data_IF_429068969084
#
_entry.id   IF_429068969084
#
_cell.length_a   1.000
_cell.length_b   1.000
_cell.length_c   1.000
_cell.angle_alpha   90.00
_cell.angle_beta   90.00
_cell.angle_gamma   90.00
#
_symmetry.space_group_name_H-M   'P 1'
#
loop_
_entity.id
_entity.type
_entity.pdbx_description
1 polymer ?
#
# COMPACT_ATOMS: atom_id res chain seq x y z
N UNK A 1 7.49 -28.44 -32.41
CA UNK A 1 8.28 -28.92 -30.32
C UNK A 1 8.14 -27.39 -30.08
N UNK A 2 6.95 -27.12 -29.62
CA UNK A 2 6.66 -25.84 -29.13
C UNK A 2 6.95 -25.28 -27.91
N UNK A 3 7.72 -24.79 -27.44
CA UNK A 3 8.05 -23.90 -26.55
C UNK A 3 7.60 -23.39 -25.42
N UNK A 4 7.06 -23.56 -24.23
CA UNK A 4 6.01 -23.13 -23.57
C UNK A 4 6.18 -21.94 -22.75
N UNK A 5 5.20 -21.20 -23.27
CA UNK A 5 4.90 -19.96 -22.78
C UNK A 5 6.05 -18.71 -22.17
N UNK A 6 6.14 -17.80 -22.98
CA UNK A 6 7.21 -16.60 -21.76
C UNK A 6 5.21 -15.97 -21.42
N UNK A 7 5.31 -16.21 -20.22
CA UNK A 7 4.26 -15.09 -19.67
C UNK A 7 4.84 -14.04 -19.75
N UNK A 8 4.15 -13.09 -20.46
CA UNK A 8 4.29 -11.95 -21.16
C UNK A 8 3.96 -11.20 -19.38
N UNK A 9 5.22 -10.40 -18.92
CA UNK A 9 4.45 -9.95 -17.54
C UNK A 9 3.98 -8.51 -17.96
N UNK A 10 2.94 -8.81 -17.77
CA UNK A 10 2.04 -7.02 -18.27
C UNK A 10 1.88 -6.99 -16.87
N UNK A 11 3.12 -5.73 -16.65
CA UNK A 11 3.03 -4.51 -15.56
C UNK A 11 2.08 -4.28 -14.72
N UNK A 12 1.86 -4.66 -13.78
CA UNK A 12 0.86 -4.16 -12.86
C UNK A 12 0.17 -2.54 -13.51
N UNK A 13 -1.13 -2.35 -13.91
CA UNK A 13 -1.30 -0.59 -14.74
C UNK A 13 -1.65 0.11 -13.02
N UNK A 14 -1.37 -0.29 -12.15
CA UNK A 14 -1.05 0.47 -10.44
C UNK A 14 -0.15 2.40 -10.53
N UNK A 15 -0.74 3.00 -10.32
CA UNK A 15 -0.24 4.20 -10.89
C UNK A 15 0.90 4.62 -10.13
N UNK A 16 0.82 4.34 -8.55
CA UNK A 16 1.77 4.36 -7.90
C UNK A 16 2.95 3.38 -7.85
N UNK A 17 2.58 2.33 -8.69
CA UNK A 17 3.94 1.28 -8.73
C UNK A 17 4.83 1.89 -9.70
N UNK A 18 5.87 1.91 -8.96
CA UNK A 18 7.39 2.23 -9.41
C UNK A 18 8.39 1.06 -9.80
N UNK A 19 8.61 0.07 -9.07
CA UNK A 19 9.64 -0.86 -9.38
C UNK A 19 9.52 -1.90 -8.53
N UNK A 20 10.06 -3.25 -8.74
CA UNK A 20 10.80 -4.09 -7.78
C UNK A 20 11.89 -4.04 -7.24
N UNK A 21 12.12 -3.81 -6.20
CA UNK A 21 13.68 -3.95 -5.54
C UNK A 21 13.70 -5.12 -4.64
N UNK A 22 14.86 -5.14 -4.36
CA UNK A 22 14.95 -6.19 -2.82
C UNK A 22 15.38 -5.02 -1.97
N UNK A 23 14.43 -5.89 -0.74
CA UNK A 23 14.78 -4.65 0.57
C UNK A 23 14.48 -6.05 1.81
N UNK A 24 16.16 -5.45 2.44
CA UNK A 24 16.08 -6.42 3.52
C UNK A 24 16.10 -8.42 3.40
N UNK A 25 16.70 -8.74 2.34
CA UNK A 25 16.66 -9.84 1.74
C UNK A 25 15.28 -10.58 1.09
N UNK A 26 14.03 -9.76 1.02
CA UNK A 26 13.38 -9.65 0.28
C UNK A 26 12.61 -8.87 -1.08
N UNK A 27 12.28 -9.53 -2.05
CA UNK A 27 11.99 -8.94 -3.32
C UNK A 27 10.71 -8.16 -2.64
N UNK A 28 10.40 -7.04 -2.96
CA UNK A 28 9.25 -6.22 -2.21
C UNK A 28 8.99 -5.37 -4.19
N UNK A 29 7.44 -5.08 -4.01
CA UNK A 29 7.35 -4.09 -4.51
C UNK A 29 7.17 -2.50 -3.94
N UNK A 30 7.81 -1.57 -4.99
CA UNK A 30 7.97 -0.15 -4.37
C UNK A 30 7.18 0.72 -5.41
N UNK A 31 6.37 1.63 -4.30
CA UNK A 31 5.73 2.21 -4.52
C UNK A 31 5.95 3.87 -4.73
N UNK A 32 5.55 4.65 -5.13
CA UNK A 32 6.01 6.26 -5.47
C UNK A 32 4.18 6.81 -4.97
N UNK A 33 4.40 7.68 -4.27
CA UNK A 33 3.03 8.89 -3.80
C UNK A 33 3.49 9.95 -3.47
N UNK A 34 2.92 11.19 -4.02
CA UNK A 34 2.49 12.19 -4.23
C UNK A 34 1.83 12.75 -2.58
N UNK A 35 2.27 13.54 -2.05
CA UNK A 35 1.74 14.31 -0.64
C UNK A 35 1.62 15.53 -1.29
N UNK A 36 0.45 16.38 -0.63
CA UNK A 36 -0.09 18.01 -0.90
C UNK A 36 1.41 18.67 -0.10
N UNK A 37 1.78 17.99 1.12
CA UNK A 37 2.80 18.64 2.47
C UNK A 37 4.08 18.17 2.51
N UNK A 38 4.20 16.67 1.65
CA UNK A 38 5.50 16.70 2.34
C UNK A 38 6.21 15.97 0.82
N UNK A 39 5.47 16.32 0.06
CA UNK A 39 6.15 15.98 -1.57
C UNK A 39 6.11 14.33 -1.56
N UNK A 40 6.90 13.40 -2.39
CA UNK A 40 7.22 12.52 -2.60
C UNK A 40 7.35 11.70 -1.43
N UNK A 41 6.60 10.46 -1.26
CA UNK A 41 6.84 9.31 -0.63
C UNK A 41 6.95 7.69 -0.78
N UNK A 42 7.74 6.88 -0.48
CA UNK A 42 7.64 5.67 -0.83
C UNK A 42 6.90 4.75 0.10
N UNK A 43 6.44 3.56 -0.36
CA UNK A 43 5.96 2.33 0.16
C UNK A 43 6.10 1.46 -0.34
N UNK A 44 6.10 0.30 0.49
CA UNK A 44 6.64 -0.84 -0.45
C UNK A 44 5.50 -2.14 0.54
N UNK A 45 5.69 -3.44 -0.49
CA UNK A 45 5.16 -4.62 0.02
C UNK A 45 6.05 -5.76 -0.35
N UNK A 46 6.03 -7.16 0.47
CA UNK A 46 6.92 -7.91 -0.05
C UNK A 46 5.58 -9.07 -0.99
N UNK A 47 6.67 -9.53 -1.74
CA UNK A 47 5.91 -10.56 -3.04
C UNK A 47 4.88 -11.42 -1.93
N UNK A 48 3.56 -11.81 -2.19
CA UNK A 48 2.84 -13.11 -2.09
C UNK A 48 1.82 -12.86 -2.55
N UNK A 49 1.18 -14.66 -2.90
CA UNK A 49 0.05 -14.81 -3.35
C UNK A 49 -1.05 -15.39 -2.55
N UNK A 50 -0.76 -14.36 -1.05
CA UNK A 50 -2.17 -14.36 -0.10
C UNK A 50 -2.28 -12.88 -0.89
N UNK A 51 -2.07 -11.93 -0.88
CA UNK A 51 -2.34 -10.95 -0.33
C UNK A 51 -2.70 -10.16 -2.21
N UNK A 52 -3.56 -8.68 -1.91
CA UNK A 52 -3.61 -8.32 -2.85
C UNK A 52 -3.53 -7.08 -2.73
N UNK A 53 -2.65 -5.69 -3.52
CA UNK A 53 -2.48 -4.72 -3.41
C UNK A 53 -3.44 -4.09 -4.42
N UNK A 54 -4.43 -2.68 -3.67
CA UNK A 54 -5.60 -1.88 -4.10
C UNK A 54 -5.14 -0.62 -4.19
N UNK A 55 -4.93 0.18 -4.72
CA UNK A 55 -4.67 1.60 -4.88
C UNK A 55 -5.96 2.10 -4.77
N UNK A 56 -6.41 2.86 -3.59
CA UNK A 56 -7.55 3.49 -3.29
C UNK A 56 -7.69 4.81 -3.11
N UNK A 57 -8.76 5.71 -3.62
CA UNK A 57 -9.01 6.76 -3.09
C UNK A 57 -8.84 7.30 -1.70
N UNK A 58 -8.21 8.27 -1.60
CA UNK A 58 -8.04 8.68 -0.23
C UNK A 58 -9.77 8.75 0.59
N UNK A 59 -10.49 9.65 -0.06
CA UNK A 59 -11.26 9.92 0.28
C UNK A 59 -12.80 9.25 0.19
N UNK A 60 -12.92 8.03 -0.46
CA UNK A 60 -13.54 7.04 -0.61
C UNK A 60 -13.32 5.64 0.71
N UNK A 61 -11.86 5.68 0.26
CA UNK A 61 -11.42 4.72 1.94
C UNK A 61 -11.74 5.26 3.10
N UNK A 62 -11.54 6.47 3.32
CA UNK A 62 -11.70 6.94 4.54
C UNK A 62 -13.15 7.08 4.78
N UNK A 63 -14.23 6.99 4.06
CA UNK A 63 -15.83 7.06 4.04
C UNK A 63 -16.36 5.95 4.33
N UNK A 64 -15.21 4.65 4.13
CA UNK A 64 -15.74 3.44 3.55
C UNK A 64 -15.62 2.83 5.55
N UNK A 65 -14.26 3.69 5.91
CA UNK A 65 -13.24 3.23 7.01
C UNK A 65 -14.71 3.99 8.69
N UNK A 66 -15.04 5.31 8.13
CA UNK A 66 -15.90 6.15 8.71
C UNK A 66 -17.24 5.16 9.11
N UNK A 67 -17.83 4.03 9.96
CA UNK A 67 -18.65 3.31 10.06
C UNK A 67 -18.99 3.26 11.67
N UNK A 68 -19.95 3.11 12.49
CA UNK A 68 -20.08 3.09 13.93
C UNK A 68 -19.37 2.03 14.36
N UNK A 69 -19.38 0.64 13.57
CA UNK A 69 -18.34 -0.41 14.28
C UNK A 69 -17.13 -0.75 13.73
N UNK A 70 -16.67 0.27 13.61
CA UNK A 70 -15.27 0.39 13.14
C UNK A 70 -14.09 0.07 14.54
N UNK A 71 -13.49 -0.51 14.31
CA UNK A 71 -12.80 -0.87 16.36
C UNK A 71 -12.06 0.29 16.24
N UNK A 72 -11.15 1.22 15.63
CA UNK A 72 -10.73 2.64 15.86
C UNK A 72 -11.46 3.68 15.53
N UNK A 73 -12.27 4.27 16.33
CA UNK A 73 -13.31 4.87 15.99
C UNK A 73 -12.59 6.43 16.35
N UNK A 74 -11.73 6.83 17.06
CA UNK A 74 -11.03 8.15 17.33
C UNK A 74 -10.18 8.58 16.26
N UNK A 75 -9.44 7.02 15.36
CA UNK A 75 -8.93 7.40 14.20
C UNK A 75 -9.50 7.91 13.17
N UNK A 76 -11.03 6.74 13.26
CA UNK A 76 -11.45 6.58 11.97
C UNK A 76 -12.64 8.13 11.49
N UNK A 77 -12.78 8.45 12.97
CA UNK A 77 -13.81 9.86 12.96
C UNK A 77 -12.42 11.07 12.96
N UNK A 78 -11.84 10.87 13.54
CA UNK A 78 -10.31 12.00 13.79
C UNK A 78 -10.49 12.69 12.42
N UNK A 79 -9.34 13.93 12.34
CA UNK A 79 -9.46 15.22 11.65
C UNK A 79 -7.99 15.32 11.44
N UNK A 80 -7.39 15.52 10.28
CA UNK A 80 -5.86 15.77 10.29
C UNK A 80 -5.31 16.58 11.16
N UNK A 81 -5.85 17.47 12.18
CA UNK A 81 -5.04 17.53 13.49
C UNK A 81 -5.11 16.77 14.37
N UNK A 82 -6.40 16.05 14.83
CA UNK A 82 -6.10 15.32 15.69
C UNK A 82 -5.15 14.00 15.04
N UNK A 83 -5.50 13.61 14.12
CA UNK A 83 -4.15 12.66 13.88
C UNK A 83 -2.83 12.99 14.11
N UNK A 84 -2.18 14.14 14.00
CA UNK A 84 -1.42 14.65 14.09
C UNK A 84 -0.54 14.42 15.86
N UNK A 85 -1.67 13.97 16.38
CA UNK A 85 -1.78 14.01 17.94
C UNK A 85 -1.61 12.34 18.40
N UNK A 86 -1.43 11.58 17.12
CA UNK A 86 -1.68 10.27 17.39
C UNK A 86 -0.13 9.98 17.90
N UNK A 87 0.12 9.21 19.09
CA UNK A 87 1.61 8.75 19.49
C UNK A 87 2.52 8.33 18.83
N UNK A 88 2.11 7.52 17.63
CA UNK A 88 3.10 7.19 16.46
C UNK A 88 3.01 8.16 15.40
N UNK A 89 2.00 9.30 15.51
CA UNK A 89 2.53 9.95 14.20
C UNK A 89 3.81 10.33 13.87
N UNK A 90 4.84 10.64 14.82
CA UNK A 90 6.24 10.84 14.55
C UNK A 90 6.94 9.76 13.84
N UNK A 91 6.57 8.51 14.61
CA UNK A 91 7.14 6.98 13.92
C UNK A 91 6.82 6.84 12.43
N UNK A 92 5.64 7.37 12.06
CA UNK A 92 5.64 7.70 10.12
C UNK A 92 6.21 8.49 9.76
N UNK A 93 6.18 9.69 10.81
CA UNK A 93 7.35 10.75 9.85
C UNK A 93 8.91 10.50 10.02
N UNK A 94 9.32 9.76 10.92
CA UNK A 94 10.44 9.19 10.48
C UNK A 94 10.61 8.23 9.46
N UNK A 95 9.84 7.28 9.17
CA UNK A 95 9.63 6.10 8.25
C UNK A 95 9.49 7.07 7.24
N UNK A 96 8.61 7.61 6.54
CA UNK A 96 8.42 8.09 5.51
C UNK A 96 10.25 9.09 4.92
N UNK A 97 10.34 9.66 6.42
CA UNK A 97 11.58 10.19 5.37
C UNK A 97 13.05 9.68 5.15
N UNK A 98 12.89 8.48 5.23
CA UNK A 98 13.98 7.38 4.61
C UNK A 98 13.58 7.70 3.26
N UNK A 99 12.66 7.82 2.61
CA UNK A 99 12.25 7.48 1.34
C UNK A 99 12.48 6.08 0.30
N UNK A 100 12.84 6.29 -0.93
CA UNK A 100 13.36 5.11 -1.70
C UNK A 100 13.90 4.13 -1.03
N UNK A 101 14.92 4.78 0.09
CA UNK A 101 16.10 3.30 0.59
C UNK A 101 15.51 2.65 1.40
N UNK A 102 14.31 3.14 2.14
CA UNK A 102 13.47 2.53 2.93
C UNK A 102 12.06 2.74 3.17
N UNK A 103 11.58 1.92 2.46
CA UNK A 103 10.01 2.10 1.95
C UNK A 103 9.10 1.79 2.42
N UNK A 104 8.63 2.93 3.43
CA UNK A 104 7.29 2.11 4.40
C UNK A 104 6.31 1.41 4.01
N UNK A 105 6.37 0.16 5.06
CA UNK A 105 5.05 -0.70 4.54
C UNK A 105 3.92 -0.47 4.17
N UNK A 106 3.14 -0.81 3.35
CA UNK A 106 1.56 -1.21 3.21
C UNK A 106 0.78 -1.14 4.47
N UNK A 107 -0.06 -0.39 4.42
CA UNK A 107 -1.48 -0.64 5.22
C UNK A 107 -2.31 -2.11 5.02
N UNK A 108 -2.25 -2.77 5.68
CA UNK A 108 -3.18 -4.57 6.36
C UNK A 108 -4.62 -3.85 6.20
N UNK A 109 -5.63 -4.08 5.29
CA UNK A 109 -6.94 -3.34 5.59
C UNK A 109 -7.30 -5.13 5.06
N UNK A 110 -8.52 -5.23 6.09
CA UNK A 110 -9.56 -6.06 6.13
C UNK A 110 -10.86 -5.20 4.99
N UNK A 111 -11.96 -5.78 4.21
CA UNK A 111 -13.06 -5.15 3.86
C UNK A 111 -13.95 -6.14 3.46
N UNK A 112 -15.02 -6.18 4.31
CA UNK A 112 -16.14 -7.41 3.99
C UNK A 112 -18.11 -6.93 4.04
N UNK A 113 -18.31 -7.43 3.40
CA UNK A 113 -20.00 -7.41 3.39
C UNK A 113 -20.60 -6.94 4.84
N UNK A 114 -20.87 -6.30 5.23
CA UNK A 114 -21.75 -6.09 6.47
C UNK A 114 -22.76 -7.25 6.76
N UNK A 115 -23.03 -8.05 7.12
CA UNK A 115 -24.47 -9.20 7.63
C UNK A 115 -25.60 -8.00 7.13
N UNK A 116 -26.24 -7.99 6.82
CA UNK A 116 -27.77 -7.08 7.03
C UNK A 116 -28.52 -7.78 8.42
N UNK A 117 -28.98 -7.14 8.86
CA UNK A 117 -29.87 -7.25 9.83
C UNK A 117 -31.07 -8.02 9.55
N UNK A 118 -31.53 -8.36 8.41
CA UNK A 118 -32.41 -8.94 7.79
C UNK A 118 -32.41 -10.77 7.55
N UNK A 119 -30.38 -10.98 7.39
CA UNK A 119 -30.00 -11.79 6.64
C UNK A 119 -29.92 -12.45 5.22
N UNK A 120 -30.41 -11.12 4.32
CA UNK A 120 -30.79 -11.95 3.21
C UNK A 120 -29.35 -11.33 2.60
N UNK A 121 -29.09 -12.10 1.43
CA UNK A 121 -27.88 -11.60 0.63
C UNK A 121 -28.16 -10.34 -0.16
N UNK A 122 -27.55 -9.55 0.16
CA UNK A 122 -27.78 -8.09 -0.34
C UNK A 122 -26.45 -8.48 -1.41
N UNK A 123 -26.64 -7.76 -3.00
CA UNK A 123 -25.63 -7.02 -3.56
C UNK A 123 -25.66 -5.96 -2.80
N UNK A 124 -24.52 -5.40 -2.55
CA UNK A 124 -23.77 -4.22 -1.97
C UNK A 124 -24.10 -3.44 -2.99
N UNK A 125 -24.95 -2.81 -2.89
CA UNK A 125 -24.95 -1.59 -3.76
C UNK A 125 -24.46 -0.32 -2.87
N UNK A 126 -23.83 -0.70 -1.83
CA UNK A 126 -23.61 0.97 -0.86
C UNK A 126 -22.83 0.84 -0.16
N UNK A 127 -21.70 1.74 0.34
CA UNK A 127 -20.79 1.34 1.42
C UNK A 127 -20.98 1.43 2.96
N UNK A 128 -22.77 1.67 2.62
CA UNK A 128 -23.43 0.72 3.91
C UNK A 128 -23.35 -0.27 4.26
N UNK A 129 -23.58 -1.37 3.47
CA UNK A 129 -23.15 -2.41 3.57
C UNK A 129 -21.84 -3.41 3.04
N UNK A 130 -20.60 -2.53 3.80
CA UNK A 130 -19.15 -3.09 3.96
C UNK A 130 -18.89 -2.20 5.15
N UNK A 131 -17.57 -3.01 5.77
CA UNK A 131 -17.04 -2.06 6.68
C UNK A 131 -15.32 -2.47 6.44
N UNK A 132 -14.51 -1.81 6.52
CA UNK A 132 -13.30 -1.77 6.26
C UNK A 132 -12.69 -1.11 7.52
N UNK A 133 -11.58 -1.86 8.02
CA UNK A 133 -10.59 -2.15 9.40
C UNK A 133 -9.54 -2.49 9.10
N UNK A 134 -8.25 -1.39 9.92
CA UNK A 134 -7.00 -1.93 9.88
C UNK A 134 -6.98 -3.01 10.68
N UNK A 135 -6.31 -3.99 9.66
CA UNK A 135 -5.13 -5.22 10.71
C UNK A 135 -4.06 -4.80 11.21
N UNK A 136 -3.14 -3.99 10.48
CA UNK A 136 -2.09 -2.99 10.55
C UNK A 136 -1.72 -1.27 9.60
N UNK A 137 -1.07 -0.54 9.94
CA UNK A 137 -0.75 -0.06 9.21
C UNK A 137 -1.45 1.63 9.23
N UNK A 138 -2.28 1.85 10.53
CA UNK A 138 -3.39 2.24 10.75
C UNK A 138 -2.65 4.04 11.01
N UNK A 139 -1.98 4.37 11.65
CA UNK A 139 -0.77 5.28 11.43
C UNK A 139 0.09 6.25 10.28
N UNK A 140 0.16 4.97 9.74
CA UNK A 140 0.99 5.34 8.43
C UNK A 140 -0.38 6.06 7.35
N UNK A 141 -1.24 5.42 7.66
CA UNK A 141 -2.61 6.27 7.01
C UNK A 141 -2.71 6.82 6.97
N UNK A 142 -3.27 7.37 8.49
CA UNK A 142 -3.54 8.47 9.15
C UNK A 142 -2.46 9.89 8.94
N UNK A 143 -1.25 9.22 8.29
CA UNK A 143 0.12 10.41 7.91
C UNK A 143 -0.35 10.58 6.43
N UNK A 144 -0.84 9.64 5.56
CA UNK A 144 -1.02 10.16 3.97
C UNK A 144 -2.35 10.54 4.62
N UNK A 145 -3.31 10.53 5.12
CA UNK A 145 -4.38 11.35 4.82
C UNK A 145 -4.11 12.89 5.51
N UNK A 146 -3.36 12.69 6.49
CA UNK A 146 -2.96 14.34 7.10
C UNK A 146 -2.23 15.13 6.05
N UNK A 147 -1.49 14.50 5.43
CA UNK A 147 -0.09 15.14 4.55
C UNK A 147 -1.02 15.52 2.77
N UNK A 148 -2.40 15.15 2.86
CA UNK A 148 -3.10 14.74 1.53
C UNK A 148 -3.00 13.93 0.04
N UNK A 149 -2.12 12.97 0.71
CA UNK A 149 -2.37 11.92 -0.08
C UNK A 149 -3.27 11.66 -1.08
N UNK A 150 -3.71 11.44 -2.10
CA UNK A 150 -5.29 11.38 -2.89
C UNK A 150 -5.15 9.92 -3.30
N UNK A 151 -4.42 9.53 -3.78
CA UNK A 151 -4.53 8.06 -4.26
C UNK A 151 -2.80 7.37 -3.77
N UNK A 152 -2.95 5.89 -2.88
CA UNK A 152 -2.08 5.17 -2.36
C UNK A 152 -2.28 3.61 -1.93
N UNK A 153 -1.46 2.76 -1.98
CA UNK A 153 -1.63 1.47 -2.22
C UNK A 153 -1.82 1.18 -0.98
N UNK A 154 -3.01 -0.08 -0.62
CA UNK A 154 -2.78 -1.04 0.42
C UNK A 154 -3.17 -2.47 0.01
N UNK A 155 -2.77 -2.83 1.32
CA UNK A 155 -2.50 -4.22 1.20
C UNK A 155 -3.96 -4.96 1.75
N UNK A 156 -4.40 -6.31 0.98
CA UNK A 156 -5.36 -6.86 1.61
C UNK A 156 -5.54 -8.30 1.51
N UNK A 157 -6.22 -9.72 1.81
CA UNK A 157 -6.42 -10.81 1.15
C UNK A 157 -6.97 -10.44 0.16
N UNK A 158 -6.80 -11.41 -0.92
CA UNK A 158 -7.07 -11.88 -2.00
C UNK A 158 -8.31 -11.84 -2.53
N UNK A 159 -9.25 -12.57 -0.86
CA UNK A 159 -10.74 -12.47 -1.27
C UNK A 159 -11.11 -11.02 -1.14
N UNK A 160 -10.27 -10.04 -0.22
CA UNK A 160 -11.08 -9.06 -0.09
C UNK A 160 -10.90 -8.03 -1.22
N UNK A 161 -10.76 -7.70 -2.24
CA UNK A 161 -9.89 -6.69 -2.90
C UNK A 161 -10.44 -6.16 -4.48
N UNK A 162 -11.54 -7.06 -4.53
CA UNK A 162 -12.37 -6.58 -5.82
C UNK A 162 -13.28 -5.68 -5.05
N UNK A 163 -14.04 -6.46 -3.42
CA UNK A 163 -15.24 -5.23 -2.90
C UNK A 163 -14.17 -4.39 -2.40
N UNK A 164 -13.04 -4.09 -1.86
CA UNK A 164 -12.01 -2.92 -2.11
C UNK A 164 -12.22 -2.05 -2.93
N UNK A 165 -11.70 -2.82 -4.03
CA UNK A 165 -11.57 -1.85 -5.42
C UNK A 165 -13.14 -1.15 -5.83
N UNK A 166 -14.34 -2.17 -5.47
CA UNK A 166 -15.62 -1.60 -6.21
C UNK A 166 -15.91 -0.43 -5.38
N UNK A 167 -15.80 -0.31 -3.81
CA UNK A 167 -15.76 0.83 -2.83
C UNK A 167 -14.79 1.72 -2.76
N UNK A 168 -13.90 1.58 -2.72
CA UNK A 168 -12.52 2.42 -2.73
C UNK A 168 -11.48 2.42 -3.62
N UNK A 169 -11.47 1.83 -4.57
CA UNK A 169 -10.83 1.97 -5.57
C UNK A 169 -10.33 3.11 -6.39
N UNK A 170 -8.75 3.34 -6.56
CA UNK A 170 -9.03 4.90 -7.59
C UNK A 170 -8.80 4.52 -8.85
N UNK A 171 -10.06 5.00 -9.79
CA UNK A 171 -10.15 5.07 -11.00
C UNK A 171 -8.86 5.43 -11.62
N UNK A 172 -8.21 4.74 -12.12
CA UNK A 172 -7.07 5.19 -13.43
C UNK A 172 -7.82 4.57 -14.69
N UNK A 173 -7.67 5.26 -15.25
CA UNK A 173 -8.15 5.25 -16.34
C UNK A 173 -8.34 3.87 -17.61
N UNK A 174 -9.12 2.70 -17.36
CA UNK A 174 -9.20 1.73 -17.76
C UNK A 174 -8.70 0.70 -17.72
N UNK A 175 -9.44 -0.45 -17.08
CA UNK A 175 -9.19 -2.02 -16.46
C UNK A 175 -8.74 -2.30 -15.30
N UNK A 176 -9.04 -1.68 -14.04
CA UNK A 176 -8.75 -2.43 -13.15
C UNK A 176 -8.57 -3.74 -13.06
N UNK A 177 -7.84 -5.26 -12.89
CA UNK A 177 -8.23 -6.09 -12.28
C UNK A 177 -7.75 -5.90 -10.96
N UNK A 178 -7.92 -6.85 -9.71
CA UNK A 178 -6.84 -6.99 -8.49
C UNK A 178 -5.78 -7.50 -8.73
N UNK A 179 -4.74 -6.52 -9.33
CA UNK A 179 -3.82 -7.41 -9.88
C UNK A 179 -2.92 -7.33 -8.95
N UNK A 180 -2.97 -8.80 -8.18
CA UNK A 180 -2.13 -9.35 -7.15
C UNK A 180 -0.94 -9.10 -7.72
N UNK A 181 -0.06 -8.42 -7.39
CA UNK A 181 1.44 -8.23 -7.80
C UNK A 181 1.45 -9.99 -7.34
N UNK A 182 1.55 -10.70 -7.75
CA UNK A 182 2.14 -12.19 -7.50
C UNK A 182 3.88 -12.04 -8.37
N UNK A 183 4.50 -11.40 -6.97
CA UNK A 183 5.88 -11.49 -7.69
C UNK A 183 6.04 -12.68 -7.98
N UNK A 184 7.01 -13.50 -8.89
CA UNK A 184 7.23 -14.50 -9.29
C UNK A 184 8.68 -14.52 -8.51
N UNK A 185 8.81 -16.10 -7.78
CA UNK A 185 10.30 -16.43 -7.21
C UNK A 185 11.23 -16.22 -8.12
N UNK A 186 12.14 -14.87 -8.34
CA UNK A 186 13.27 -14.88 -8.84
C UNK A 186 13.57 -16.31 -8.93
N UNK A 187 14.71 -16.69 -10.21
CA UNK A 187 15.90 -17.85 -9.69
C UNK A 187 16.89 -17.32 -8.76
N UNK A 188 17.33 -18.41 -7.63
CA UNK A 188 18.80 -18.11 -7.35
C UNK A 188 19.39 -16.73 -7.83
N UNK A 189 19.97 -17.18 -9.13
CA UNK A 189 20.86 -16.83 -9.47
C UNK A 189 20.57 -15.13 -9.96
N UNK A 190 19.33 -14.53 -10.49
CA UNK A 190 18.27 -13.41 -10.72
C UNK A 190 18.43 -12.97 -9.08
N UNK A 191 18.02 -13.56 -7.91
CA UNK A 191 18.14 -12.95 -6.91
C UNK A 191 19.70 -12.49 -6.34
N UNK A 192 20.50 -13.38 -6.38
CA UNK A 192 21.67 -13.07 -5.91
C UNK A 192 22.33 -11.80 -6.46
N UNK A 193 22.51 -11.48 -8.17
CA UNK A 193 22.46 -10.32 -9.29
C UNK A 193 21.85 -9.14 -8.29
N UNK A 194 20.47 -9.65 -7.91
CA UNK A 194 19.97 -8.36 -7.64
C UNK A 194 20.15 -7.91 -6.53
N UNK A 195 20.60 -8.81 -5.60
CA UNK A 195 21.15 -8.55 -4.02
C UNK A 195 22.17 -7.68 -4.04
N UNK A 196 23.12 -8.04 -4.90
CA UNK A 196 24.02 -7.59 -4.91
C UNK A 196 24.28 -5.92 -5.62
N UNK A 197 23.24 -5.46 -6.66
CA UNK A 197 22.83 -4.73 -6.86
C UNK A 197 22.24 -3.74 -6.04
N UNK A 198 21.41 -4.54 -4.97
CA UNK A 198 20.42 -3.42 -3.81
C UNK A 198 21.92 -3.07 -3.16
N UNK A 199 22.59 -4.18 -2.49
CA UNK A 199 23.62 -3.76 -1.57
C UNK A 199 24.51 -2.15 -2.34
N UNK A 200 25.01 -2.24 -2.86
CA UNK A 200 25.36 -1.68 -3.94
C UNK A 200 25.05 -0.07 -3.49
N UNK A 201 23.72 0.30 -3.98
CA UNK A 201 22.66 1.10 -3.79
C UNK A 201 22.46 2.20 -2.62
N UNK A 202 22.17 0.46 -1.33
CA UNK A 202 22.11 1.37 -0.12
C UNK A 202 23.57 1.66 0.40
N UNK A 203 24.74 1.12 0.13
CA UNK A 203 26.27 0.99 0.43
C UNK A 203 26.38 3.28 0.20
N UNK A 204 26.09 3.22 -1.32
CA UNK A 204 26.11 4.67 -1.86
C UNK A 204 25.43 5.79 -1.28
N UNK A 205 23.87 4.92 -0.83
CA UNK A 205 23.01 6.52 -0.11
C UNK A 205 23.24 6.48 1.49
N UNK A 206 24.22 5.62 2.19
CA UNK A 206 25.10 5.80 3.43
C UNK A 206 26.06 6.72 3.32
N UNK A 207 27.14 6.07 1.98
CA UNK A 207 28.22 7.20 1.64
C UNK A 207 27.78 8.57 1.37
N UNK A 208 26.64 9.13 0.79
CA UNK A 208 26.42 9.77 0.45
C UNK A 208 25.34 10.79 1.59
N UNK A 209 24.97 10.12 2.72
CA UNK A 209 24.78 10.73 3.86
C UNK A 209 26.04 11.31 4.74
N UNK A 210 26.53 10.30 4.81
CA UNK A 210 28.20 10.64 5.57
C UNK A 210 28.72 11.75 4.82
N UNK A 211 28.84 12.17 4.08
CA UNK A 211 29.29 13.20 3.30
C UNK A 211 28.75 14.51 3.39
N UNK A 212 27.48 14.61 3.23
CA UNK A 212 26.61 15.60 3.57
C UNK A 212 26.88 15.81 5.22
N UNK A 213 26.82 15.46 5.96
CA UNK A 213 27.14 15.59 7.53
C UNK A 213 28.56 15.96 7.31
N UNK A 214 29.60 15.89 6.64
CA UNK A 214 31.23 16.73 7.06
C UNK A 214 31.13 17.46 6.40
N UNK A 215 30.13 18.21 5.42
CA UNK A 215 30.14 19.50 5.02
C UNK A 215 29.25 20.67 6.00
#
# INVERSE_FOLDING_TARGET
>A
MDNPTSITMTRPRLQTFERLRWINHARRAVFRLETASQGTVFMSIRASEKLSVVEVDAARLLSLWRHPETRLSELAFGTPQSWREDYKFGDAQDGFENGAADPVPLADVTCVRRSRPDGRPGLAESAREASLDFDNGVTRTIWLLANGAQVFPVSCKVEHASLLYELAGASSGGHCRADALVLPYSSHEERFAELEASNAMTLQAIQERENRRRL
#
